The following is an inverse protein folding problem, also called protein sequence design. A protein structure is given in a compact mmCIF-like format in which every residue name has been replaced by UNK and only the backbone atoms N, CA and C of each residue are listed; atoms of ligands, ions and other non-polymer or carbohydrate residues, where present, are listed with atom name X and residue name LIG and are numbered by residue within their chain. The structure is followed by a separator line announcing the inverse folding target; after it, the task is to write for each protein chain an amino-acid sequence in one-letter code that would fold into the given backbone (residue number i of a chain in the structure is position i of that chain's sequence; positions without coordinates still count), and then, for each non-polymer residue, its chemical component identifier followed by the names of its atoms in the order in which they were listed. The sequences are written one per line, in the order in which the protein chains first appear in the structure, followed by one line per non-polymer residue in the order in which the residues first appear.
data_IF_700595807211
#
_entry.id   IF_700595807211
#
_cell.length_a   1.000
_cell.length_b   1.000
_cell.length_c   1.000
_cell.angle_alpha   90.00
_cell.angle_beta   90.00
_cell.angle_gamma   90.00
#
_symmetry.space_group_name_H-M   'P 1'
#
loop_
_entity.id
_entity.type
_entity.pdbx_description
1 polymer ?
#
# COMPACT_ATOMS: atom_id res chain seq x y z
N UNK A 1 -2.37 122.86 -46.49
CA UNK A 1 -3.75 122.66 -47.85
C UNK A 1 -3.56 121.12 -47.74
N UNK A 2 -4.34 120.07 -47.20
CA UNK A 2 -5.28 119.33 -47.84
C UNK A 2 -4.93 118.12 -48.91
N UNK A 3 -5.63 117.01 -48.73
CA UNK A 3 -5.21 116.18 -49.77
C UNK A 3 -4.71 114.93 -49.69
N UNK A 4 -5.00 113.48 -49.69
CA UNK A 4 -5.75 112.82 -49.18
C UNK A 4 -5.38 111.60 -49.21
N UNK A 5 -6.29 111.17 -48.41
CA UNK A 5 -6.17 109.09 -48.51
C UNK A 5 -6.35 108.69 -49.87
N UNK A 6 -5.29 107.37 -49.89
CA UNK A 6 -6.11 105.96 -50.60
C UNK A 6 -4.85 105.34 -50.40
N UNK A 7 -5.35 103.85 -50.18
CA UNK A 7 -4.54 102.74 -50.44
C UNK A 7 -3.76 102.05 -49.68
N UNK A 8 -4.05 101.17 -48.84
CA UNK A 8 -4.24 99.45 -48.69
C UNK A 8 -3.77 98.85 -48.51
N UNK A 9 -3.22 97.94 -47.34
CA UNK A 9 -2.99 96.45 -46.81
C UNK A 9 -1.56 96.51 -47.00
N UNK A 10 -0.44 96.79 -45.85
CA UNK A 10 0.47 95.69 -45.36
C UNK A 10 0.05 95.32 -44.21
N UNK A 11 -0.62 93.58 -44.40
CA UNK A 11 -0.51 92.93 -43.41
C UNK A 11 0.83 92.21 -42.76
N UNK A 12 0.92 93.27 -41.68
CA UNK A 12 1.87 92.62 -40.69
C UNK A 12 1.62 91.37 -40.39
N UNK A 13 1.87 90.19 -41.18
CA UNK A 13 1.50 88.86 -40.61
C UNK A 13 2.66 88.43 -39.32
N UNK A 14 2.65 88.39 -38.33
CA UNK A 14 2.92 87.72 -37.26
C UNK A 14 2.89 86.24 -37.20
N UNK A 15 3.78 85.50 -37.97
CA UNK A 15 4.09 84.19 -38.24
C UNK A 15 4.31 83.90 -36.88
N UNK A 16 3.29 83.59 -35.76
CA UNK A 16 3.49 82.81 -34.43
C UNK A 16 4.03 81.28 -35.14
N UNK A 17 5.14 80.82 -35.05
CA UNK A 17 5.44 79.33 -35.78
C UNK A 17 5.19 78.73 -34.13
N UNK A 18 4.23 77.77 -34.35
CA UNK A 18 3.72 76.82 -33.26
C UNK A 18 5.18 75.66 -33.76
N UNK A 19 5.46 75.24 -32.88
CA UNK A 19 6.92 74.14 -32.71
C UNK A 19 6.00 72.93 -33.71
N UNK A 20 6.61 72.82 -34.59
CA UNK A 20 6.18 71.39 -36.03
C UNK A 20 6.67 70.44 -35.28
N UNK A 21 6.54 69.17 -34.79
CA UNK A 21 7.22 68.07 -34.94
C UNK A 21 7.96 67.67 -35.74
N UNK A 22 9.11 67.03 -35.72
CA UNK A 22 10.53 66.95 -36.37
C UNK A 22 10.30 65.10 -37.03
N UNK A 23 9.83 65.57 -38.24
CA UNK A 23 9.35 63.76 -39.17
C UNK A 23 10.62 64.08 -39.54
N UNK A 24 11.94 62.78 -39.89
CA UNK A 24 12.58 62.08 -40.47
C UNK A 24 12.59 61.06 -40.87
N UNK A 25 12.24 61.10 -42.47
CA UNK A 25 11.56 59.97 -43.58
C UNK A 25 10.34 60.25 -43.56
N UNK A 26 9.45 60.79 -42.62
CA UNK A 26 7.93 61.02 -43.38
C UNK A 26 7.74 62.67 -43.39
N UNK A 27 6.91 62.76 -44.20
CA UNK A 27 6.29 63.81 -44.26
C UNK A 27 5.04 64.53 -43.32
N UNK A 28 4.54 63.09 -42.41
CA UNK A 28 3.03 63.20 -41.98
C UNK A 28 3.91 62.67 -40.49
N UNK A 29 4.38 63.13 -39.59
CA UNK A 29 4.86 62.73 -38.55
C UNK A 29 3.11 62.94 -37.28
N UNK A 30 3.19 61.56 -36.76
CA UNK A 30 2.21 60.96 -35.39
C UNK A 30 2.10 62.21 -34.90
N UNK A 31 0.90 62.66 -35.09
CA UNK A 31 0.33 63.76 -34.26
C UNK A 31 0.73 63.63 -32.78
N UNK A 32 0.57 62.69 -31.88
CA UNK A 32 1.19 62.62 -30.76
C UNK A 32 3.27 62.69 -30.64
N UNK A 33 3.89 62.33 -31.41
CA UNK A 33 5.20 62.14 -31.81
C UNK A 33 5.48 63.49 -31.69
N UNK A 34 6.79 64.10 -30.80
CA UNK A 34 7.57 65.36 -31.45
C UNK A 34 8.57 65.11 -32.32
N UNK A 35 9.30 63.91 -32.29
CA UNK A 35 10.27 63.34 -32.99
C UNK A 35 9.53 61.91 -33.42
N UNK A 36 9.34 61.77 -34.78
CA UNK A 36 8.91 60.48 -35.89
C UNK A 36 10.02 60.32 -36.81
N UNK A 37 10.26 58.98 -36.85
CA UNK A 37 11.52 58.96 -37.71
C UNK A 37 11.08 57.49 -38.08
N UNK A 38 10.95 57.95 -39.66
CA UNK A 38 10.35 56.70 -40.72
C UNK A 38 11.58 55.91 -41.45
N UNK A 39 11.80 54.92 -41.57
CA UNK A 39 12.83 54.28 -42.59
C UNK A 39 12.45 52.48 -42.67
N UNK A 40 12.60 52.15 -44.09
CA UNK A 40 12.55 50.62 -44.15
C UNK A 40 13.84 49.54 -44.12
N UNK A 41 14.96 50.85 -43.70
CA UNK A 41 16.30 49.86 -43.98
C UNK A 41 17.73 50.85 -43.17
N UNK A 42 17.15 51.86 -42.21
CA UNK A 42 17.80 52.36 -41.34
C UNK A 42 17.47 53.08 -40.16
N UNK A 43 17.83 52.93 -39.05
CA UNK A 43 17.48 53.05 -37.56
C UNK A 43 18.44 54.50 -37.14
N UNK A 44 17.59 55.11 -35.51
CA UNK A 44 18.27 55.73 -34.85
C UNK A 44 19.72 55.20 -34.34
N UNK A 45 20.76 56.17 -34.56
CA UNK A 45 22.10 55.56 -33.60
C UNK A 45 22.03 56.96 -32.32
N UNK A 46 21.82 56.16 -31.66
CA UNK A 46 22.23 57.50 -30.11
C UNK A 46 23.20 57.67 -29.90
N UNK A 47 23.97 58.54 -29.21
CA UNK A 47 25.07 58.78 -28.84
C UNK A 47 25.68 57.53 -28.06
N UNK A 48 26.88 57.34 -28.35
CA UNK A 48 27.61 55.91 -27.94
C UNK A 48 29.19 56.49 -27.21
N UNK A 49 29.05 56.05 -26.21
CA UNK A 49 30.21 56.79 -25.22
C UNK A 49 30.49 55.29 -24.55
N UNK A 50 31.79 55.35 -23.72
CA UNK A 50 32.10 54.65 -22.71
C UNK A 50 31.18 54.60 -21.20
N UNK A 51 31.11 53.52 -20.47
CA UNK A 51 31.07 53.60 -18.85
C UNK A 51 31.25 55.12 -18.20
N UNK A 52 32.66 55.40 -18.41
CA UNK A 52 33.01 56.59 -17.36
C UNK A 52 33.12 58.24 -18.10
N UNK A 53 32.77 57.85 -19.74
CA UNK A 53 32.05 59.11 -20.33
C UNK A 53 30.49 59.70 -20.02
N UNK A 54 29.54 58.46 -19.86
CA UNK A 54 28.51 58.42 -19.19
C UNK A 54 27.81 58.65 -17.91
N UNK A 55 29.42 58.35 -17.22
CA UNK A 55 29.08 58.60 -15.72
C UNK A 55 29.70 59.95 -15.58
N UNK A 56 30.31 60.83 -16.34
CA UNK A 56 30.36 61.87 -16.47
C UNK A 56 29.70 62.96 -17.07
N UNK A 57 28.30 62.75 -17.93
CA UNK A 57 27.06 63.40 -17.93
C UNK A 57 26.86 64.02 -16.68
N UNK A 58 27.54 65.44 -16.31
CA UNK A 58 26.82 66.31 -15.61
C UNK A 58 25.04 66.48 -15.72
N UNK A 59 24.33 66.34 -15.10
CA UNK A 59 22.78 66.35 -14.38
C UNK A 59 21.83 65.74 -15.71
N UNK A 60 22.36 64.52 -15.93
CA UNK A 60 21.94 64.26 -17.03
C UNK A 60 20.02 63.57 -16.48
N UNK A 61 19.32 64.35 -18.14
CA UNK A 61 18.27 64.70 -17.86
C UNK A 61 17.15 63.36 -17.79
N UNK A 62 16.37 63.00 -16.98
CA UNK A 62 15.34 61.79 -16.92
C UNK A 62 14.64 61.64 -18.45
N UNK A 63 15.33 60.23 -18.33
CA UNK A 63 15.03 59.64 -19.84
C UNK A 63 15.97 60.24 -20.78
N UNK A 64 17.12 60.11 -20.79
CA UNK A 64 18.26 60.29 -21.32
C UNK A 64 18.48 59.23 -21.93
N UNK A 65 18.83 59.20 -22.94
CA UNK A 65 20.00 57.63 -23.95
C UNK A 65 20.88 57.72 -24.54
N UNK A 66 21.70 56.53 -23.84
CA UNK A 66 22.87 56.53 -24.36
C UNK A 66 23.02 54.72 -25.06
N UNK A 67 24.05 54.48 -25.96
CA UNK A 67 24.48 53.08 -26.06
C UNK A 67 26.05 53.16 -25.26
N UNK A 68 25.98 52.51 -24.10
CA UNK A 68 27.01 52.14 -23.45
C UNK A 68 28.41 51.31 -24.21
N UNK A 69 29.16 51.70 -24.69
CA UNK A 69 30.19 50.95 -25.46
C UNK A 69 30.98 50.55 -24.80
N UNK A 70 31.37 50.86 -23.53
CA UNK A 70 32.34 49.99 -22.90
C UNK A 70 31.78 48.59 -22.06
N UNK A 71 29.77 48.71 -21.67
CA UNK A 71 28.56 47.72 -21.36
C UNK A 71 28.13 46.48 -22.45
N UNK A 72 28.35 47.38 -23.63
CA UNK A 72 27.90 47.17 -24.76
C UNK A 72 26.07 47.02 -25.07
N UNK A 73 25.96 47.72 -24.10
CA UNK A 73 24.12 48.00 -23.98
C UNK A 73 23.71 49.60 -24.01
N UNK A 74 22.69 49.54 -24.36
CA UNK A 74 21.52 50.72 -24.23
C UNK A 74 21.18 50.76 -22.75
N UNK A 75 21.71 52.25 -22.01
CA UNK A 75 21.76 52.47 -20.80
C UNK A 75 20.40 54.14 -21.13
N UNK A 76 19.17 54.16 -20.27
CA UNK A 76 18.67 55.29 -20.02
C UNK A 76 18.36 56.16 -18.22
N UNK A 77 18.98 57.18 -17.79
CA UNK A 77 18.72 57.54 -17.14
C UNK A 77 17.37 57.55 -16.19
N UNK A 78 17.10 57.16 -15.30
CA UNK A 78 15.55 57.19 -14.92
C UNK A 78 15.72 58.27 -13.90
N UNK A 79 16.15 59.28 -13.43
CA UNK A 79 16.28 60.43 -12.75
C UNK A 79 17.28 60.12 -11.78
N UNK A 80 17.85 58.88 -11.30
CA UNK A 80 18.75 58.97 -9.95
C UNK A 80 19.89 58.07 -10.54
N UNK A 81 20.09 57.05 -11.21
CA UNK A 81 20.88 56.03 -11.84
C UNK A 81 20.41 56.08 -13.23
N UNK A 82 21.90 55.63 -14.13
CA UNK A 82 21.61 54.43 -15.00
C UNK A 82 21.50 53.64 -14.66
N UNK A 83 20.17 53.37 -15.71
CA UNK A 83 19.85 51.68 -15.91
C UNK A 83 20.03 50.84 -17.52
N UNK A 84 20.28 49.49 -17.77
CA UNK A 84 20.30 49.40 -19.00
C UNK A 84 18.49 48.80 -19.34
N UNK A 85 18.19 48.80 -20.30
CA UNK A 85 16.97 48.68 -21.48
C UNK A 85 16.47 47.40 -21.71
N UNK A 86 17.81 46.16 -20.92
CA UNK A 86 18.05 45.08 -21.04
C UNK A 86 18.53 44.48 -20.40
N UNK A 87 17.84 43.73 -18.84
CA UNK A 87 19.01 42.81 -18.16
C UNK A 87 19.89 42.05 -18.58
N UNK A 88 20.88 42.16 -18.42
CA UNK A 88 22.10 40.98 -18.63
C UNK A 88 21.46 39.56 -18.40
N UNK A 89 21.97 38.27 -19.29
CA UNK A 89 21.46 37.39 -18.94
C UNK A 89 22.34 36.19 -18.43
N UNK A 90 23.05 37.43 -17.22
CA UNK A 90 24.15 36.58 -16.83
C UNK A 90 23.83 36.76 -15.12
N UNK A 91 22.97 36.09 -14.69
CA UNK A 91 22.41 35.74 -13.08
C UNK A 91 21.44 34.99 -12.29
N UNK A 92 21.53 34.40 -11.32
CA UNK A 92 20.37 33.86 -10.75
C UNK A 92 19.45 35.00 -10.49
N UNK A 93 17.99 35.37 -10.65
CA UNK A 93 17.41 36.56 -10.77
C UNK A 93 16.26 35.82 -9.65
N UNK A 94 16.66 36.27 -8.05
CA UNK A 94 15.54 36.08 -7.04
C UNK A 94 14.66 36.97 -7.29
N UNK A 95 13.30 37.24 -7.04
CA UNK A 95 11.90 37.70 -7.53
C UNK A 95 11.53 39.26 -7.57
N UNK A 96 12.73 39.91 -7.54
CA UNK A 96 13.06 41.39 -7.29
C UNK A 96 13.64 41.73 -8.67
N UNK A 97 14.02 41.05 -9.20
CA UNK A 97 14.68 41.14 -11.01
C UNK A 97 14.21 40.67 -12.30
N UNK A 98 13.23 40.19 -11.86
CA UNK A 98 12.22 40.10 -13.07
C UNK A 98 11.49 41.52 -13.03
N UNK A 99 11.50 42.17 -14.11
CA UNK A 99 10.46 42.97 -14.64
C UNK A 99 9.16 42.70 -14.54
N UNK A 100 8.40 43.01 -13.06
CA UNK A 100 7.40 43.10 -12.81
C UNK A 100 6.39 43.06 -14.42
N UNK A 101 6.03 41.85 -15.34
CA UNK A 101 4.68 42.17 -16.31
C UNK A 101 3.60 42.48 -15.49
N UNK A 102 3.61 44.21 -14.93
CA UNK A 102 2.97 45.09 -14.26
C UNK A 102 1.26 44.65 -14.85
N UNK A 103 0.58 43.83 -13.88
CA UNK A 103 -1.43 42.97 -14.55
C UNK A 103 -0.81 41.79 -14.19
N UNK A 104 -0.54 40.79 -13.35
CA UNK A 104 -1.62 39.92 -12.33
C UNK A 104 -1.87 38.90 -13.56
N UNK A 105 -1.05 38.15 -14.39
CA UNK A 105 -1.63 36.40 -14.17
C UNK A 105 -1.19 35.44 -12.79
N UNK A 106 -2.40 34.82 -12.57
CA UNK A 106 -1.84 34.21 -11.46
C UNK A 106 -1.47 32.79 -11.70
N UNK A 107 -0.58 32.55 -12.61
CA UNK A 107 -0.15 31.29 -13.44
C UNK A 107 1.70 31.33 -13.69
N UNK A 108 2.12 30.76 -12.50
CA UNK A 108 3.86 29.74 -12.33
C UNK A 108 4.59 30.76 -13.89
N UNK A 109 5.31 31.70 -12.85
CA UNK A 109 7.05 31.83 -13.35
C UNK A 109 7.66 30.40 -13.61
N UNK A 110 7.72 29.97 -15.19
CA UNK A 110 8.90 29.05 -15.40
C UNK A 110 10.21 29.00 -15.41
N UNK A 111 10.93 28.59 -14.36
CA UNK A 111 12.03 28.59 -14.07
C UNK A 111 12.63 27.35 -14.79
N UNK A 112 13.08 27.95 -15.76
CA UNK A 112 14.01 27.32 -16.96
C UNK A 112 15.63 27.44 -16.45
N UNK A 113 15.87 26.26 -15.89
CA UNK A 113 17.92 26.06 -15.97
C UNK A 113 17.68 24.79 -16.91
N UNK A 114 18.98 24.42 -18.09
CA UNK A 114 19.24 23.63 -18.49
C UNK A 114 18.97 22.39 -18.10
N UNK A 115 18.89 22.06 -16.59
CA UNK A 115 18.83 20.78 -16.23
C UNK A 115 17.55 20.35 -15.19
N UNK A 116 16.60 21.48 -14.95
CA UNK A 116 15.39 21.52 -14.03
C UNK A 116 14.42 22.59 -14.40
N UNK A 117 13.55 22.19 -14.89
CA UNK A 117 12.12 22.92 -14.91
C UNK A 117 11.13 22.84 -13.78
N UNK A 118 11.13 24.12 -12.78
CA UNK A 118 10.48 24.50 -11.90
C UNK A 118 9.52 24.90 -11.94
N UNK A 119 8.43 24.47 -11.87
CA UNK A 119 6.91 25.11 -11.73
C UNK A 119 6.37 25.52 -9.96
N UNK A 120 6.44 26.62 -9.47
CA UNK A 120 6.11 26.85 -7.93
C UNK A 120 4.31 27.04 -8.38
N UNK A 121 3.52 26.08 -7.83
CA UNK A 121 2.17 26.30 -8.07
C UNK A 121 1.61 26.76 -6.27
N UNK A 122 2.14 27.81 -5.89
CA UNK A 122 1.59 28.38 -4.99
C UNK A 122 1.79 29.73 -4.14
N UNK A 123 0.68 29.99 -3.68
CA UNK A 123 0.89 31.16 -2.93
C UNK A 123 1.06 31.10 -1.34
N UNK A 124 1.76 32.39 -0.76
CA UNK A 124 2.69 32.06 0.54
C UNK A 124 1.35 32.17 1.61
N UNK A 125 1.31 31.20 2.43
CA UNK A 125 2.29 30.37 3.20
C UNK A 125 2.68 28.90 3.00
N UNK A 126 1.55 28.38 1.47
CA UNK A 126 2.11 27.33 1.29
C UNK A 126 2.63 27.18 -0.17
N UNK A 127 4.58 27.18 -0.26
CA UNK A 127 4.91 26.91 -1.55
C UNK A 127 4.57 25.20 -1.96
N UNK A 128 4.03 24.95 -2.95
CA UNK A 128 3.67 24.40 -3.76
C UNK A 128 4.82 23.78 -4.51
N UNK A 129 5.88 23.31 -4.79
CA UNK A 129 6.92 23.03 -5.60
C UNK A 129 6.52 21.86 -6.35
N UNK A 130 6.64 22.36 -7.35
CA UNK A 130 6.33 21.02 -8.46
C UNK A 130 7.96 21.05 -9.31
N UNK A 131 8.75 20.05 -9.07
CA UNK A 131 9.86 20.07 -9.41
C UNK A 131 10.22 18.76 -10.28
N UNK A 132 10.61 19.03 -11.81
CA UNK A 132 10.72 18.39 -12.94
C UNK A 132 12.66 18.11 -12.54
N UNK A 133 13.10 17.38 -11.87
CA UNK A 133 14.16 17.13 -11.80
C UNK A 133 15.17 15.94 -12.67
N UNK A 134 16.10 16.41 -13.59
CA UNK A 134 16.27 15.33 -14.65
C UNK A 134 17.55 14.97 -14.41
N UNK A 135 18.21 15.55 -13.03
CA UNK A 135 19.48 15.19 -12.27
C UNK A 135 18.81 13.83 -11.09
N UNK A 136 18.81 13.12 -11.43
CA UNK A 136 19.01 11.32 -10.76
C UNK A 136 18.25 10.55 -11.25
N UNK A 137 18.50 10.10 -12.82
CA UNK A 137 18.18 8.79 -13.45
C UNK A 137 17.62 8.62 -14.18
N UNK A 138 16.56 9.46 -14.78
CA UNK A 138 15.41 9.76 -15.64
C UNK A 138 14.45 10.87 -15.13
N UNK A 139 13.59 11.88 -15.69
CA UNK A 139 13.21 12.77 -15.54
C UNK A 139 12.23 12.10 -14.57
N UNK A 140 11.65 13.37 -13.30
CA UNK A 140 10.34 12.37 -13.01
C UNK A 140 9.54 14.16 -12.13
N UNK A 141 8.54 13.24 -11.67
CA UNK A 141 7.75 14.44 -10.84
C UNK A 141 7.86 14.61 -9.41
N UNK A 142 8.75 15.67 -8.74
CA UNK A 142 8.24 15.25 -7.25
C UNK A 142 7.87 16.13 -7.13
N UNK A 143 6.31 16.34 -6.30
CA UNK A 143 5.61 16.86 -5.51
C UNK A 143 5.88 16.96 -4.30
N UNK A 144 6.27 18.74 -3.55
CA UNK A 144 6.83 18.65 -2.13
C UNK A 144 5.68 19.54 -1.20
N UNK A 145 5.31 18.94 -0.31
CA UNK A 145 4.67 20.15 0.54
C UNK A 145 5.38 19.74 1.99
N UNK A 146 5.98 21.14 1.86
CA UNK A 146 6.24 21.91 2.91
C UNK A 146 5.58 22.45 4.08
N UNK A 147 4.78 21.94 5.21
CA UNK A 147 4.88 22.25 6.65
C UNK A 147 5.64 23.25 7.30
N UNK A 148 5.65 23.97 7.22
CA UNK A 148 6.77 25.30 7.62
C UNK A 148 6.89 25.30 9.22
N UNK A 149 5.77 24.83 9.62
CA UNK A 149 5.18 24.53 11.33
C UNK A 149 5.86 23.47 12.25
N UNK A 150 6.15 22.20 11.55
CA UNK A 150 6.34 21.04 12.11
C UNK A 150 7.36 20.30 11.32
N UNK A 151 8.38 20.62 10.74
CA UNK A 151 9.05 20.24 10.15
C UNK A 151 8.37 18.41 9.14
N UNK A 152 7.40 18.73 8.75
CA UNK A 152 6.99 17.52 7.87
C UNK A 152 7.50 17.82 6.52
N UNK A 153 7.83 16.94 5.55
CA UNK A 153 7.83 16.84 4.32
C UNK A 153 7.24 15.73 3.82
N UNK A 154 5.97 16.27 3.00
CA UNK A 154 5.25 15.20 2.48
C UNK A 154 5.83 15.05 0.89
N UNK A 155 6.16 14.09 0.38
CA UNK A 155 6.90 13.76 -1.46
C UNK A 155 5.90 12.68 -1.64
N UNK A 156 5.49 13.17 -3.20
CA UNK A 156 5.17 12.13 -3.80
C UNK A 156 6.42 12.15 -5.10
N UNK A 157 6.84 11.12 -4.91
CA UNK A 157 7.89 11.02 -6.47
C UNK A 157 6.92 10.31 -7.44
N UNK A 158 7.18 10.25 -8.78
CA UNK A 158 6.81 9.90 -9.93
C UNK A 158 7.76 10.10 -11.12
N UNK A 159 9.40 9.14 -10.49
CA UNK A 159 10.02 9.39 -11.86
C UNK A 159 9.86 7.96 -12.27
N UNK A 160 11.08 7.89 -13.42
CA UNK A 160 10.37 6.65 -14.40
C UNK A 160 11.23 5.57 -13.92
N UNK A 161 11.61 5.31 -12.38
CA UNK A 161 11.75 3.70 -11.49
C UNK A 161 11.35 3.43 -10.49
N UNK A 162 10.56 4.55 -10.01
CA UNK A 162 9.40 3.97 -9.30
C UNK A 162 8.27 5.22 -8.91
N UNK A 163 7.14 4.94 -7.96
CA UNK A 163 6.01 6.03 -7.88
C UNK A 163 6.09 5.38 -6.19
N UNK A 164 6.17 6.58 -5.37
CA UNK A 164 6.55 6.85 -4.04
C UNK A 164 5.91 7.85 -2.99
N UNK A 165 5.28 7.52 -2.21
CA UNK A 165 4.70 8.67 -1.16
C UNK A 165 5.18 8.32 0.18
N UNK A 166 6.09 9.23 0.53
CA UNK A 166 7.04 9.15 2.19
C UNK A 166 6.59 10.46 2.44
N UNK A 167 6.27 10.20 4.18
CA UNK A 167 6.28 11.39 5.00
C UNK A 167 7.59 11.44 5.51
N UNK A 168 8.26 12.69 5.97
CA UNK A 168 9.52 12.71 6.74
C UNK A 168 9.89 13.50 7.71
N UNK A 169 9.79 12.47 8.91
CA UNK A 169 9.58 13.63 9.99
C UNK A 169 11.38 14.32 10.48
N UNK A 170 11.46 15.35 11.15
CA UNK A 170 13.01 15.82 11.60
C UNK A 170 12.72 14.93 12.60
N UNK A 171 14.03 13.88 12.40
CA UNK A 171 14.41 13.23 13.47
C UNK A 171 14.72 11.56 12.63
N UNK A 172 14.44 11.43 11.68
CA UNK A 172 15.20 10.48 10.71
C UNK A 172 14.23 9.12 10.45
N UNK A 173 13.54 9.02 10.29
CA UNK A 173 12.35 8.33 10.14
C UNK A 173 11.42 8.64 8.96
N UNK A 174 12.15 8.60 7.66
CA UNK A 174 11.27 8.56 6.12
C UNK A 174 10.05 7.56 6.45
N UNK A 175 9.14 7.28 6.89
CA UNK A 175 8.14 6.32 6.46
C UNK A 175 7.61 6.16 5.14
N UNK A 176 7.71 5.22 4.38
CA UNK A 176 6.95 5.02 3.03
C UNK A 176 5.70 4.48 3.44
N UNK A 177 4.68 5.20 2.82
CA UNK A 177 3.08 4.63 2.94
C UNK A 177 2.90 3.90 2.07
N UNK A 178 3.42 4.36 0.02
CA UNK A 178 3.47 3.34 -0.74
C UNK A 178 4.36 3.39 -1.38
N UNK A 179 4.94 2.21 -2.15
CA UNK A 179 6.37 2.38 -3.26
C UNK A 179 5.92 1.45 -4.16
N UNK A 180 6.27 1.47 -5.70
CA UNK A 180 5.85 0.58 -6.53
C UNK A 180 7.62 1.05 -7.22
N UNK A 181 7.90 0.02 -7.18
CA UNK A 181 9.18 -0.12 -7.97
C UNK A 181 9.50 -0.71 -9.17
N UNK A 182 9.99 -0.24 -10.16
CA UNK A 182 10.24 -0.95 -11.59
C UNK A 182 10.90 -1.59 -11.97
N UNK A 183 12.54 -2.00 -11.10
CA UNK A 183 13.03 -2.64 -10.91
C UNK A 183 12.59 -4.02 -10.22
N UNK A 184 11.36 -4.65 -10.94
CA UNK A 184 11.18 -5.71 -9.99
C UNK A 184 9.50 -6.01 -9.88
N UNK A 185 8.71 -4.72 -10.41
CA UNK A 185 7.27 -4.77 -9.87
C UNK A 185 6.29 -5.02 -8.47
N UNK A 186 7.48 -4.58 -7.46
CA UNK A 186 6.92 -4.96 -6.17
C UNK A 186 6.43 -4.30 -5.65
N UNK A 187 5.06 -4.22 -4.88
CA UNK A 187 4.36 -2.87 -4.01
C UNK A 187 4.64 -2.91 -2.69
N UNK A 188 5.14 -2.08 -1.98
CA UNK A 188 5.30 -2.44 -0.45
C UNK A 188 4.37 -0.61 0.03
N UNK A 189 3.60 -1.57 1.13
CA UNK A 189 2.99 -0.81 1.88
C UNK A 189 3.23 -0.64 3.16
N UNK A 190 3.45 0.59 4.12
CA UNK A 190 3.44 0.78 5.22
C UNK A 190 5.66 0.79 5.27
N UNK A 191 6.49 0.19 4.12
CA UNK A 191 7.39 -0.40 4.54
C UNK A 191 8.34 0.75 3.16
N UNK A 192 9.61 0.39 3.44
CA UNK A 192 10.61 0.96 2.74
C UNK A 192 11.14 0.13 1.24
N UNK A 193 10.76 -0.89 1.20
CA UNK A 193 10.85 -2.18 0.08
C UNK A 193 10.77 -3.08 -0.19
N UNK A 194 9.50 -3.97 -0.65
CA UNK A 194 9.69 -5.07 -1.14
C UNK A 194 10.65 -6.25 -1.35
N UNK A 195 11.04 -7.17 -0.58
CA UNK A 195 12.13 -8.42 -1.11
C UNK A 195 11.70 -9.50 -1.05
N UNK A 196 10.59 -9.80 -0.21
CA UNK A 196 10.02 -11.30 -0.02
C UNK A 196 9.18 -11.84 -1.31
N UNK A 197 7.99 -10.65 -1.55
CA UNK A 197 6.90 -10.82 -2.27
C UNK A 197 6.70 -9.85 -3.36
N UNK A 198 5.99 -9.59 -4.30
CA UNK A 198 5.36 -8.66 -5.09
C UNK A 198 4.35 -7.63 -4.07
N UNK A 199 3.77 -8.37 -3.24
CA UNK A 199 3.26 -6.75 -2.29
C UNK A 199 3.89 -7.58 -0.63
N UNK A 200 4.15 -6.24 0.19
CA UNK A 200 4.58 -6.48 1.41
C UNK A 200 3.72 -5.53 1.99
N UNK A 201 3.05 -5.91 2.65
CA UNK A 201 2.30 -5.00 3.82
C UNK A 201 2.77 -4.82 5.46
N UNK A 202 3.64 -4.03 6.13
CA UNK A 202 3.67 -3.11 6.95
C UNK A 202 3.11 -2.64 8.59
N UNK A 203 2.72 -3.01 8.93
CA UNK A 203 1.89 -1.94 10.09
C UNK A 203 0.40 -2.89 9.56
N UNK A 204 -0.74 -2.61 10.63
CA UNK A 204 -2.15 -3.28 11.12
C UNK A 204 -2.94 -1.97 11.81
N UNK A 205 -4.40 -2.09 11.14
CA UNK A 205 -5.50 -1.68 12.06
C UNK A 205 -5.46 -2.77 12.76
N UNK A 206 -5.34 -2.24 14.43
CA UNK A 206 -5.27 -3.70 15.51
C UNK A 206 -4.34 -4.53 14.93
N UNK A 207 -4.96 -5.87 14.60
CA UNK A 207 -4.43 -7.02 14.18
C UNK A 207 -4.70 -6.97 12.60
N UNK A 208 -5.54 -6.99 11.98
CA UNK A 208 -5.87 -6.64 10.49
C UNK A 208 -4.45 -5.86 9.55
N UNK A 209 -4.11 -6.66 8.75
CA UNK A 209 -2.91 -6.22 8.33
C UNK A 209 -3.81 -6.16 6.20
N UNK A 210 -4.82 -7.10 6.18
CA UNK A 210 -5.34 -6.72 5.01
C UNK A 210 -6.23 -7.22 4.77
N UNK A 211 -7.69 -6.32 3.78
CA UNK A 211 -9.35 -7.18 4.25
C UNK A 211 -9.14 -6.88 2.58
N UNK A 212 -9.87 -8.06 1.92
CA UNK A 212 -10.50 -8.01 0.42
C UNK A 212 -11.97 -8.38 0.31
N UNK A 213 -12.37 -7.76 -0.33
CA UNK A 213 -13.87 -7.31 -0.40
C UNK A 213 -14.79 -6.41 0.91
N UNK A 214 -14.16 -5.77 1.39
CA UNK A 214 -15.08 -4.25 2.19
C UNK A 214 -16.45 -4.70 2.04
N UNK A 215 -17.07 -4.44 2.76
CA UNK A 215 -18.85 -3.99 2.87
C UNK A 215 -19.47 -5.16 2.34
N UNK A 216 -18.94 -6.09 2.42
CA UNK A 216 -19.55 -7.36 1.67
C UNK A 216 -18.74 -8.87 2.53
N UNK A 217 -18.93 -9.87 1.68
CA UNK A 217 -18.21 -11.05 2.82
C UNK A 217 -17.18 -10.77 1.82
N UNK A 218 -15.86 -10.91 3.13
CA UNK A 218 -14.68 -10.76 2.58
C UNK A 218 -13.85 -11.68 2.90
N UNK A 219 -12.50 -11.80 2.78
CA UNK A 219 -11.28 -12.20 3.51
C UNK A 219 -9.99 -11.34 4.46
N UNK A 220 -10.07 -11.63 5.85
CA UNK A 220 -8.42 -10.47 5.89
C UNK A 220 -7.39 -11.38 5.97
N UNK A 221 -6.29 -11.19 6.49
CA UNK A 221 -5.53 -11.53 6.74
C UNK A 221 -4.79 -11.05 8.15
N UNK A 222 -4.37 -11.25 9.24
CA UNK A 222 -4.23 -11.23 10.54
C UNK A 222 -2.89 -11.27 11.16
N UNK A 223 -2.07 -10.58 11.41
CA UNK A 223 -0.75 -10.50 12.31
C UNK A 223 -0.38 -11.37 13.32
N UNK A 224 -1.17 -10.82 14.67
CA UNK A 224 -0.80 -11.33 15.96
C UNK A 224 -0.72 -13.03 15.95
N UNK A 225 -2.05 -13.50 15.49
CA UNK A 225 -2.17 -14.78 15.03
C UNK A 225 -2.13 -15.05 13.34
N UNK A 226 -0.97 -15.15 12.94
CA UNK A 226 -1.04 -15.34 11.21
C UNK A 226 -2.31 -16.42 10.91
N UNK A 227 -3.34 -15.70 10.69
CA UNK A 227 -5.05 -16.08 10.04
C UNK A 227 -5.53 -15.64 9.11
N UNK A 228 -6.31 -16.67 8.16
CA UNK A 228 -7.00 -15.85 7.30
C UNK A 228 -8.10 -16.27 7.89
N UNK A 229 -8.91 -14.78 7.44
CA UNK A 229 -10.17 -14.79 8.10
C UNK A 229 -11.34 -14.22 7.47
N UNK A 230 -12.53 -15.37 7.52
CA UNK A 230 -13.58 -15.06 6.53
C UNK A 230 -14.45 -13.90 6.60
N UNK A 231 -15.15 -13.30 6.67
CA UNK A 231 -16.08 -12.66 7.25
C UNK A 231 -15.90 -11.39 8.55
N UNK A 232 -14.74 -11.57 9.04
CA UNK A 232 -14.33 -10.58 10.16
C UNK A 232 -12.83 -10.15 10.16
N UNK A 233 -12.71 -9.08 10.53
CA UNK A 233 -11.48 -8.20 11.16
C UNK A 233 -11.52 -7.79 12.24
N UNK A 234 -9.95 -7.64 12.75
CA UNK A 234 -9.75 -7.43 14.32
C UNK A 234 -9.19 -5.59 14.04
N UNK A 235 -9.90 -5.22 14.97
CA UNK A 235 -10.02 -3.68 15.40
C UNK A 235 -10.32 -3.22 16.90
N UNK A 236 -9.32 -2.96 17.96
CA UNK A 236 -9.77 -3.11 18.96
C UNK A 236 -10.75 -4.96 19.15
N UNK A 237 -10.67 -5.65 18.80
CA UNK A 237 -11.62 -6.73 19.18
C UNK A 237 -12.09 -7.30 17.79
N UNK A 238 -12.77 -8.47 17.61
CA UNK A 238 -13.12 -9.19 17.04
C UNK A 238 -14.67 -8.71 15.81
N UNK A 239 -14.35 -8.35 14.82
CA UNK A 239 -15.54 -7.81 14.21
C UNK A 239 -15.95 -7.92 12.68
N UNK A 240 -17.32 -8.57 12.25
CA UNK A 240 -17.89 -8.97 11.23
C UNK A 240 -17.46 -7.82 10.25
N UNK A 241 -16.97 -7.84 9.19
CA UNK A 241 -16.74 -7.26 7.71
C UNK A 241 -18.63 -7.05 7.51
N UNK A 242 -19.49 -8.00 7.59
CA UNK A 242 -21.07 -8.29 6.92
C UNK A 242 -21.90 -9.03 7.94
N UNK A 243 -22.93 -8.40 8.43
CA UNK A 243 -23.77 -9.33 8.95
C UNK A 243 -23.92 -11.03 8.53
N UNK A 244 -24.06 -11.66 9.54
CA UNK A 244 -23.37 -13.14 8.72
C UNK A 244 -22.59 -13.88 9.74
N UNK A 245 -22.18 -14.98 8.86
CA UNK A 245 -21.02 -16.06 9.54
C UNK A 245 -19.79 -15.69 9.29
N UNK A 246 -18.73 -15.83 10.23
CA UNK A 246 -17.55 -15.06 9.75
C UNK A 246 -16.68 -16.91 10.60
N UNK A 247 -15.50 -17.14 9.80
CA UNK A 247 -14.78 -18.36 10.52
C UNK A 247 -13.04 -18.00 9.94
N UNK A 248 -12.38 -18.90 10.47
CA UNK A 248 -11.04 -18.58 10.52
C UNK A 248 -9.70 -19.87 10.19
N UNK A 249 -8.92 -19.84 9.23
CA UNK A 249 -7.87 -20.63 9.16
C UNK A 249 -6.46 -20.12 9.97
N UNK A 250 -5.88 -21.02 10.57
CA UNK A 250 -4.58 -19.72 10.90
C UNK A 250 -3.66 -21.16 11.82
N UNK A 251 -2.50 -20.76 12.35
CA UNK A 251 -1.39 -21.51 13.07
C UNK A 251 -0.85 -20.58 14.27
N UNK A 252 -1.02 -20.89 15.42
CA UNK A 252 -0.08 -20.02 16.02
C UNK A 252 1.10 -20.82 15.79
N UNK A 253 2.04 -19.25 16.09
CA UNK A 253 3.48 -19.51 15.97
C UNK A 253 4.29 -19.77 17.30
N UNK A 254 3.90 -19.63 18.50
CA UNK A 254 4.15 -20.24 19.95
C UNK A 254 4.19 -21.76 19.71
N UNK A 255 3.56 -22.47 19.28
CA UNK A 255 3.54 -24.28 19.18
C UNK A 255 3.43 -24.74 17.96
N UNK A 256 3.59 -23.70 16.67
CA UNK A 256 3.22 -24.77 15.26
C UNK A 256 1.93 -25.39 15.63
N UNK A 257 0.91 -25.38 16.37
CA UNK A 257 -0.63 -25.95 15.88
C UNK A 257 -1.19 -25.14 14.51
N UNK A 258 -1.72 -26.18 14.20
CA UNK A 258 -2.63 -24.98 13.19
C UNK A 258 -3.86 -25.69 13.53
N UNK A 259 -5.16 -24.75 13.29
CA UNK A 259 -6.46 -24.71 13.63
C UNK A 259 -7.32 -23.94 12.64
N UNK A 260 -8.83 -24.42 12.50
CA UNK A 260 -10.00 -24.05 11.99
C UNK A 260 -10.99 -23.47 12.67
N UNK A 261 -11.16 -22.88 12.88
CA UNK A 261 -12.65 -22.41 13.83
C UNK A 261 -13.86 -21.20 12.99
N UNK A 262 -14.97 -21.31 14.16
CA UNK A 262 -15.71 -20.27 13.76
C UNK A 262 -16.36 -19.67 14.77
N UNK A 263 -17.32 -18.48 14.27
CA UNK A 263 -18.07 -17.46 15.50
C UNK A 263 -19.21 -18.25 16.14
N UNK A 264 -19.47 -18.87 16.90
CA UNK A 264 -21.00 -19.15 17.09
C UNK A 264 -22.04 -17.44 17.21
N UNK A 265 -21.57 -16.68 16.73
CA UNK A 265 -22.51 -15.64 17.10
C UNK A 265 -23.09 -14.93 16.21
N UNK A 266 -23.67 -15.33 14.77
CA UNK A 266 -23.16 -14.99 13.99
C UNK A 266 -24.58 -14.28 12.74
N UNK A 267 -25.74 -14.19 13.45
CA UNK A 267 -26.83 -13.73 12.81
C UNK A 267 -27.02 -11.95 13.88
N UNK A 268 -26.52 -11.52 14.75
CA UNK A 268 -26.57 -10.70 15.76
C UNK A 268 -25.33 -9.46 15.46
N UNK A 269 -24.60 -9.64 14.66
CA UNK A 269 -23.42 -8.54 14.61
C UNK A 269 -24.01 -7.75 13.37
N UNK A 270 -24.49 -6.60 13.82
CA UNK A 270 -24.16 -5.14 12.31
C UNK A 270 -23.13 -5.55 11.37
N UNK A 271 -23.06 -4.56 9.99
CA UNK A 271 -21.91 -4.64 9.57
C UNK A 271 -20.84 -3.87 10.45
N UNK A 272 -19.72 -4.21 10.57
CA UNK A 272 -18.21 -4.03 11.65
C UNK A 272 -18.80 -4.22 12.82
N UNK A 273 -19.73 -5.04 13.19
CA UNK A 273 -20.12 -5.23 15.01
C UNK A 273 -19.36 -6.27 15.27
N UNK A 274 -18.88 -5.80 16.17
CA UNK A 274 -18.28 -6.83 17.32
C UNK A 274 -18.80 -8.24 17.40
N UNK A 275 -17.86 -9.43 17.30
CA UNK A 275 -18.31 -10.88 17.73
C UNK A 275 -17.53 -11.36 18.26
N UNK A 276 -18.34 -12.41 18.85
CA UNK A 276 -17.78 -12.96 19.98
C UNK A 276 -18.18 -14.56 20.17
N UNK A 277 -17.43 -15.40 20.97
CA UNK A 277 -17.96 -17.17 20.38
C UNK A 277 -16.84 -17.97 19.85
N UNK A 278 -15.93 -17.81 19.46
CA UNK A 278 -14.81 -17.88 18.80
C UNK A 278 -14.34 -19.91 19.31
N UNK A 279 -14.80 -20.73 18.36
CA UNK A 279 -14.66 -22.04 18.55
C UNK A 279 -13.93 -23.14 17.19
N UNK A 280 -12.56 -22.99 18.06
CA UNK A 280 -11.97 -24.05 17.20
C UNK A 280 -12.84 -25.75 16.75
N UNK A 281 -12.43 -25.92 15.57
CA UNK A 281 -13.56 -27.01 15.11
C UNK A 281 -12.63 -28.48 14.74
N UNK A 282 -11.50 -28.25 14.31
CA UNK A 282 -10.55 -28.92 14.07
C UNK A 282 -9.30 -28.35 14.42
N UNK A 283 -8.33 -28.87 15.11
CA UNK A 283 -6.95 -28.51 15.39
C UNK A 283 -6.15 -29.63 15.44
N UNK A 284 -5.02 -29.37 14.61
CA UNK A 284 -3.99 -30.26 14.32
C UNK A 284 -2.54 -29.60 15.45
N UNK A 285 -1.86 -31.21 15.90
CA UNK A 285 -0.96 -30.19 16.40
C UNK A 285 0.16 -30.76 15.74
N UNK A 286 1.37 -29.98 16.36
CA UNK A 286 2.58 -29.70 15.43
C UNK A 286 3.58 -31.39 15.34
N UNK A 287 3.06 -32.13 16.04
CA UNK A 287 3.08 -33.82 16.04
C UNK A 287 2.18 -34.47 15.13
N UNK A 288 1.59 -34.10 14.52
CA UNK A 288 0.74 -34.36 13.20
C UNK A 288 -0.42 -34.96 14.17
N UNK A 289 -0.60 -34.84 15.29
CA UNK A 289 -1.99 -35.63 15.77
C UNK A 289 -3.53 -34.53 15.09
N UNK A 290 -4.83 -34.62 14.86
CA UNK A 290 -5.63 -34.42 14.45
C UNK A 290 -7.01 -34.58 15.39
N UNK A 291 -7.42 -33.19 15.92
CA UNK A 291 -8.41 -33.07 16.90
C UNK A 291 -9.42 -32.43 15.97
N UNK A 292 -10.61 -33.39 16.00
CA UNK A 292 -12.10 -32.49 15.74
C UNK A 292 -13.21 -32.96 17.07
N UNK A 293 -13.40 -31.67 17.36
CA UNK A 293 -14.52 -31.20 18.52
C UNK A 293 -13.63 -31.20 19.74
N UNK A 294 -11.80 -31.27 19.65
CA UNK A 294 -11.16 -32.00 20.72
C UNK A 294 -9.16 -30.47 20.39
N UNK A 295 -8.77 -30.16 21.39
CA UNK A 295 -7.92 -29.33 20.94
C UNK A 295 -6.68 -30.20 21.51
N UNK A 296 -6.78 -31.20 21.90
CA UNK A 296 -6.07 -32.11 23.02
C UNK A 296 -5.77 -33.75 22.34
N UNK A 297 -5.78 -33.70 21.22
CA UNK A 297 -5.73 -34.90 20.55
C UNK A 297 -4.30 -35.30 20.83
N UNK A 298 -4.50 -37.04 21.41
CA UNK A 298 -3.85 -37.87 21.98
C UNK A 298 -3.56 -39.20 20.78
N UNK A 299 -4.59 -39.42 19.95
CA UNK A 299 -4.34 -40.16 19.10
C UNK A 299 -3.93 -39.26 17.38
N UNK A 300 -3.53 -40.16 16.24
CA UNK A 300 -3.69 -39.03 15.21
C UNK A 300 -4.64 -38.88 14.46
N UNK A 301 -5.73 -39.41 14.92
CA UNK A 301 -7.05 -38.79 14.94
C UNK A 301 -7.98 -39.03 15.89
N UNK A 302 -8.44 -37.90 16.90
CA UNK A 302 -9.17 -38.02 18.04
C UNK A 302 -10.43 -36.96 17.70
N UNK A 303 -11.52 -37.62 18.09
CA UNK A 303 -12.84 -37.13 17.52
C UNK A 303 -13.87 -37.05 18.08
N UNK A 304 -14.00 -35.92 19.21
CA UNK A 304 -15.33 -35.87 20.55
C UNK A 304 -16.58 -35.30 20.08
N UNK A 305 -16.96 -36.75 19.41
CA UNK A 305 -18.17 -37.05 19.17
C UNK A 305 -18.46 -38.17 18.24
N UNK A 306 -19.05 -38.42 17.60
CA UNK A 306 -19.76 -39.41 16.65
C UNK A 306 -18.97 -39.57 15.05
N UNK A 307 -18.61 -40.38 14.78
CA UNK A 307 -18.11 -40.89 13.67
C UNK A 307 -19.12 -41.57 13.09
N UNK A 308 -19.80 -40.94 11.73
CA UNK A 308 -20.53 -42.51 10.45
C UNK A 308 -20.06 -41.99 10.02
N UNK A 309 -19.59 -43.13 9.53
CA UNK A 309 -18.96 -43.89 7.93
C UNK A 309 -19.71 -44.85 7.37
N UNK A 310 -19.75 -44.97 6.23
CA UNK A 310 -19.98 -46.05 4.91
C UNK A 310 -19.57 -47.80 5.64
N UNK A 311 -18.35 -47.15 5.61
CA UNK A 311 -17.24 -48.49 5.91
C UNK A 311 -16.22 -47.98 6.07
N UNK A 312 -15.56 -48.98 7.43
CA UNK A 312 -14.29 -48.56 8.02
C UNK A 312 -13.14 -50.11 7.84
N UNK A 313 -12.18 -49.76 7.20
CA UNK A 313 -11.55 -50.69 7.04
C UNK A 313 -10.33 -50.78 8.11
N UNK A 314 -9.93 -51.67 9.05
CA UNK A 314 -9.01 -51.71 10.16
C UNK A 314 -8.00 -52.76 9.62
N UNK A 315 -6.67 -52.38 9.56
CA UNK A 315 -5.54 -53.69 9.55
C UNK A 315 -5.56 -54.17 10.80
N UNK A 316 -5.61 -55.53 11.07
CA UNK A 316 -6.09 -56.39 12.22
C UNK A 316 -5.12 -57.25 12.18
N UNK A 317 -4.47 -57.86 13.19
CA UNK A 317 -4.00 -59.54 12.87
C UNK A 317 -5.02 -60.79 13.00
N UNK A 318 -5.16 -61.78 12.13
CA UNK A 318 -6.88 -62.34 12.32
C UNK A 318 -6.05 -63.19 13.30
N UNK A 319 -7.38 -64.17 13.50
CA UNK A 319 -7.44 -64.85 14.18
C UNK A 319 -7.18 -66.73 14.39
N UNK A 320 -6.58 -66.96 13.63
CA UNK A 320 -6.29 -68.15 13.14
C UNK A 320 -5.70 -69.23 13.36
N UNK A 321 -4.80 -68.52 14.40
CA UNK A 321 -3.61 -69.40 15.06
C UNK A 321 -5.01 -70.45 16.24
N UNK A 322 -5.78 -70.18 16.25
CA UNK A 322 -6.64 -71.26 16.72
C UNK A 322 -6.87 -72.65 16.47
N UNK A 323 -6.68 -72.40 15.21
CA UNK A 323 -7.04 -74.21 14.48
C UNK A 323 -5.71 -74.37 14.41
N UNK A 324 -4.31 -73.83 15.10
CA UNK A 324 -2.96 -74.61 14.83
C UNK A 324 -3.26 -75.85 15.88
N UNK A 325 -2.14 -76.85 15.39
CA UNK A 325 -2.41 -78.31 16.22
C UNK A 325 -1.51 -77.64 17.51
N UNK A 326 -0.11 -76.75 17.87
CA UNK A 326 0.20 -76.28 19.08
C UNK A 326 -0.84 -75.56 19.88
N UNK A 327 -1.87 -74.94 19.61
CA UNK A 327 -3.18 -74.24 20.26
C UNK A 327 -3.65 -75.28 21.32
N UNK A 328 -3.41 -74.67 22.37
CA UNK A 328 -4.13 -75.26 24.11
C UNK A 328 -5.62 -74.65 23.70
N UNK A 329 -7.06 -75.18 23.29
CA UNK A 329 -7.65 -74.84 23.56
C UNK A 329 -8.02 -75.25 25.16
N UNK A 330 -8.56 -74.15 25.61
CA UNK A 330 -9.07 -74.53 26.74
C UNK A 330 -9.90 -75.16 27.18
N UNK A 331 -10.67 -76.07 28.34
CA UNK A 331 -11.73 -76.82 29.00
C UNK A 331 -12.91 -75.98 28.97
N UNK A 332 -13.82 -76.25 28.88
CA UNK A 332 -15.43 -75.91 29.46
C UNK A 332 -15.36 -75.31 30.99
N UNK A 333 -14.54 -76.18 31.54
CA UNK A 333 -14.45 -76.40 32.96
C UNK A 333 -13.17 -75.17 33.58
N UNK A 334 -12.49 -75.08 33.07
CA UNK A 334 -11.18 -73.96 33.02
C UNK A 334 -11.65 -72.90 32.70
N UNK A 335 -12.32 -72.37 31.67
CA UNK A 335 -13.62 -71.14 31.11
C UNK A 335 -14.26 -71.04 32.07
N UNK A 336 -14.96 -72.19 33.24
CA UNK A 336 -16.21 -71.26 33.48
C UNK A 336 -15.28 -71.00 35.26
N UNK A 337 -14.41 -71.58 35.44
CA UNK A 337 -13.50 -71.28 36.95
C UNK A 337 -12.93 -69.82 36.66
N UNK A 338 -12.56 -69.16 35.34
CA UNK A 338 -12.07 -68.19 34.79
C UNK A 338 -13.02 -66.92 34.86
N UNK A 339 -14.74 -67.29 33.99
CA UNK A 339 -15.59 -66.22 34.52
C UNK A 339 -15.81 -66.43 36.13
N UNK A 340 -16.17 -67.28 37.09
CA UNK A 340 -16.66 -67.01 37.87
C UNK A 340 -15.94 -66.05 38.88
N UNK A 341 -14.07 -66.23 38.01
CA UNK A 341 -13.36 -65.49 38.94
C UNK A 341 -13.13 -64.05 38.67
N UNK A 342 -13.39 -63.89 37.32
CA UNK A 342 -12.82 -62.59 36.44
C UNK A 342 -13.94 -61.91 35.84
N UNK A 343 -15.44 -62.52 35.78
CA UNK A 343 -16.41 -62.21 35.06
C UNK A 343 -16.68 -61.08 33.70
N UNK A 344 -15.39 -61.92 33.10
CA UNK A 344 -15.54 -61.90 31.62
C UNK A 344 -14.50 -63.34 30.53
N UNK A 345 -14.89 -63.03 29.79
CA UNK A 345 -14.10 -64.78 28.91
C UNK A 345 -12.37 -63.94 29.28
N UNK A 346 -11.91 -65.56 29.27
CA UNK A 346 -10.79 -65.36 28.78
C UNK A 346 -9.77 -64.74 27.61
N UNK A 347 -9.38 -63.33 27.54
CA UNK A 347 -8.46 -62.97 26.61
C UNK A 347 -9.46 -61.90 25.90
N UNK A 348 -10.86 -61.23 26.11
CA UNK A 348 -11.61 -60.49 26.05
C UNK A 348 -11.15 -59.84 27.44
N UNK A 349 -10.85 -58.25 27.10
CA UNK A 349 -10.55 -57.41 28.10
C UNK A 349 -11.76 -57.39 29.15
N UNK A 350 -11.72 -56.65 30.34
CA UNK A 350 -12.68 -56.65 31.23
C UNK A 350 -13.64 -55.06 31.06
N UNK A 351 -14.85 -54.96 30.96
CA UNK A 351 -15.54 -53.52 30.97
C UNK A 351 -14.71 -52.46 31.34
N UNK A 352 -14.47 -52.47 32.67
CA UNK A 352 -13.44 -51.67 33.47
C UNK A 352 -12.35 -50.97 32.23
N UNK A 353 -11.85 -51.98 32.41
CA UNK A 353 -10.85 -51.79 31.35
C UNK A 353 -10.36 -51.10 29.39
N UNK A 354 -12.18 -51.21 29.74
CA UNK A 354 -12.69 -50.40 28.23
C UNK A 354 -13.07 -49.07 28.19
N UNK A 355 -13.64 -49.26 29.67
CA UNK A 355 -14.15 -47.68 30.22
C UNK A 355 -13.04 -46.74 30.19
N UNK A 356 -12.12 -47.24 30.94
CA UNK A 356 -10.88 -46.34 30.76
C UNK A 356 -9.79 -46.02 30.20
N UNK A 357 -9.41 -46.83 28.66
CA UNK A 357 -8.52 -47.14 28.31
C UNK A 357 -9.15 -46.75 26.30
N UNK A 358 -10.16 -47.00 26.08
CA UNK A 358 -11.11 -47.51 25.29
C UNK A 358 -11.22 -48.61 24.16
N UNK A 359 -11.99 -48.91 23.49
CA UNK A 359 -12.13 -50.72 22.84
C UNK A 359 -11.27 -49.98 21.11
N UNK A 360 -10.25 -51.16 21.05
CA UNK A 360 -9.83 -51.09 19.96
C UNK A 360 -10.80 -52.23 18.70
N UNK A 361 -11.44 -51.50 18.00
CA UNK A 361 -12.51 -52.32 17.16
C UNK A 361 -11.25 -53.29 16.01
N UNK A 362 -10.32 -53.47 15.84
CA UNK A 362 -9.37 -54.41 15.11
C UNK A 362 -9.62 -55.23 16.17
N UNK A 363 -9.19 -55.25 17.05
CA UNK A 363 -8.07 -55.98 18.39
C UNK A 363 -9.14 -57.01 18.90
N UNK A 364 -10.52 -56.32 18.31
CA UNK A 364 -11.64 -56.67 20.00
C UNK A 364 -11.99 -57.89 18.28
N UNK A 365 -12.22 -57.32 17.42
CA UNK A 365 -12.67 -58.09 16.52
C UNK A 365 -12.28 -59.48 16.28
N UNK A 366 -10.67 -59.54 16.18
CA UNK A 366 -9.81 -60.32 16.12
C UNK A 366 -10.15 -61.31 17.58
N UNK A 367 -10.14 -61.01 18.56
CA UNK A 367 -10.20 -61.80 19.77
C UNK A 367 -12.24 -62.18 19.50
N UNK A 368 -12.63 -62.13 19.48
CA UNK A 368 -14.27 -61.93 19.16
C UNK A 368 -14.05 -63.21 18.14
N UNK A 369 -13.19 -63.06 16.63
CA UNK A 369 -13.09 -64.39 15.86
C UNK A 369 -12.82 -65.54 16.59
N UNK A 370 -11.35 -65.37 17.85
CA UNK A 370 -11.01 -66.25 18.32
C UNK A 370 -11.94 -67.57 19.25
N UNK A 371 -12.63 -66.52 19.62
CA UNK A 371 -13.98 -67.06 20.51
C UNK A 371 -15.14 -67.90 19.71
N UNK A 372 -15.44 -67.60 18.49
CA UNK A 372 -16.51 -68.22 17.66
C UNK A 372 -15.62 -69.22 17.54
N UNK A 373 -14.35 -69.48 16.52
CA UNK A 373 -13.48 -70.48 16.59
C UNK A 373 -13.36 -71.14 17.92
N UNK A 374 -13.08 -71.55 19.16
CA UNK A 374 -13.06 -72.09 19.75
C UNK A 374 -14.38 -72.45 20.31
N UNK A 375 -15.41 -71.70 20.50
CA UNK A 375 -16.87 -72.33 20.31
C UNK A 375 -17.10 -73.47 19.52
N UNK A 376 -16.38 -73.35 18.46
CA UNK A 376 -17.04 -73.91 16.97
C UNK A 376 -16.27 -75.37 17.23
N UNK A 377 -15.26 -75.54 17.73
CA UNK A 377 -14.21 -76.53 18.29
C UNK A 377 -14.96 -77.43 19.42
N UNK A 378 -15.12 -76.46 20.50
CA UNK A 378 -16.33 -77.06 21.20
C UNK A 378 -17.72 -77.94 21.07
N UNK A 379 -17.98 -77.60 19.93
CA UNK A 379 -19.24 -77.99 19.41
C UNK A 379 -18.94 -79.41 18.97
N UNK A 380 -18.05 -79.16 17.93
CA UNK A 380 -17.48 -80.59 17.09
C UNK A 380 -17.54 -81.50 18.38
N UNK A 381 -16.42 -81.09 19.50
CA UNK A 381 -16.31 -82.29 20.42
C UNK A 381 -17.55 -82.65 20.67
N UNK A 382 -18.31 -81.82 21.24
CA UNK A 382 -19.54 -82.20 21.53
C UNK A 382 -20.18 -83.40 20.80
N UNK A 383 -20.59 -82.63 19.30
CA UNK A 383 -21.21 -83.99 18.47
C UNK A 383 -20.42 -85.38 18.33
N UNK A 384 -18.88 -85.42 18.57
CA UNK A 384 -18.03 -86.27 18.53
C UNK A 384 -18.30 -87.32 19.53
N UNK A 385 -19.06 -86.43 20.88
CA UNK A 385 -19.49 -87.04 21.95
C UNK A 385 -20.86 -87.58 22.02
N UNK A 386 -21.67 -87.19 21.29
CA UNK A 386 -23.18 -87.99 21.43
C UNK A 386 -22.90 -89.00 20.75
N UNK A 387 -22.35 -88.31 19.50
CA UNK A 387 -22.56 -89.98 18.30
C UNK A 387 -21.76 -91.01 19.20
N UNK A 388 -20.72 -90.96 19.64
CA UNK A 388 -20.56 -92.20 20.70
C UNK A 388 -21.58 -92.74 21.70
N UNK A 389 -21.92 -91.93 22.50
CA UNK A 389 -22.76 -92.16 23.11
C UNK A 389 -24.20 -92.68 22.73
N UNK A 390 -24.29 -92.43 21.73
CA UNK A 390 -25.68 -93.16 20.88
C UNK A 390 -24.99 -94.51 20.08
N UNK A 391 -23.86 -94.37 19.48
CA UNK A 391 -23.74 -96.15 19.00
C UNK A 391 -23.77 -97.05 19.96
N UNK A 392 -23.35 -96.46 21.25
CA UNK A 392 -23.44 -97.41 22.60
C UNK A 392 -24.54 -97.41 23.02
N UNK A 393 -25.91 -96.76 22.66
CA UNK A 393 -27.29 -97.67 22.55
C UNK A 393 -27.65 -98.52 21.49
#
# INVERSE_FOLDING_TARGET
MKHLALLFTLCVFFFVSYSQSVGIGTTSPAASAQLDISSSSKGMLLPRMTTTARLAISDPAKGLMVYDSSSQQFQYYDGVNWRSLWPDNTGWKTGADVPDFAGNPPFGTIFTNPERRLVNIGSPPMQDHLLTSTGWKGGGLIIKNYDYGFGLSDFLTLDGNHIESRAYSIGGIASRNLSLNRFGGNISVGKNAAVHARLEITGAVGASVAMFGSDRYGVTISADNPEIGFNYFYNGGTKTIKAGYAAYMGMSPENGNIYIGNFNGSTSASNFGAISGASIKMYILQNGNVGIGTMNPTYKLSVNGNVRSKEVIVESGWADYVFQDEYQLPTLKETEQYILKHKHLPGIPAAREIQENGLSVGAMQTKMMAKIEELTLHIIALEKKIALLNAQK
#
